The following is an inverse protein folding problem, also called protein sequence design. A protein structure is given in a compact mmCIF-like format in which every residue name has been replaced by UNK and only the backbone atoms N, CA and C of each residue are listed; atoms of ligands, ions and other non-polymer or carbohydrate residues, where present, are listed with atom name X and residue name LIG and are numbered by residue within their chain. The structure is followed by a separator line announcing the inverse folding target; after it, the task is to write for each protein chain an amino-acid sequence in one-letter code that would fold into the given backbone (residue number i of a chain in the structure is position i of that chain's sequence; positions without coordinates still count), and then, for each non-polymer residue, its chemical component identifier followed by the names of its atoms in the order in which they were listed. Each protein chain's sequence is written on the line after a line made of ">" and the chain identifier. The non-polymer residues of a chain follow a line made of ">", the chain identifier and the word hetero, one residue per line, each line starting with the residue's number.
data_IF_659189849036
#
_entry.id   IF_659189849036
#
_cell.length_a   1.000
_cell.length_b   1.000
_cell.length_c   1.000
_cell.angle_alpha   90.00
_cell.angle_beta   90.00
_cell.angle_gamma   90.00
#
_symmetry.space_group_name_H-M   'P 1'
#
loop_
_entity.id
_entity.type
_entity.pdbx_description
1 polymer ?
#
# COMPACT_ATOMS: atom_id res chain seq x y z
N UNK A 1 -21.70 43.37 -28.89
CA UNK A 1 -22.48 43.87 -28.19
C UNK A 1 -23.09 43.42 -26.83
N UNK A 2 -23.30 43.90 -26.13
CA UNK A 2 -23.63 44.94 -24.93
C UNK A 2 -24.92 44.13 -24.13
N UNK A 3 -25.37 43.67 -23.38
CA UNK A 3 -26.62 44.43 -22.65
C UNK A 3 -25.89 43.64 -21.35
N UNK A 4 -26.06 44.62 -20.64
CA UNK A 4 -26.04 44.19 -18.88
C UNK A 4 -27.52 44.17 -18.52
N UNK A 5 -27.71 44.13 -17.42
CA UNK A 5 -29.28 44.65 -16.38
C UNK A 5 -28.73 44.01 -14.91
N UNK A 6 -28.47 45.58 -14.21
CA UNK A 6 -28.80 45.15 -12.98
C UNK A 6 -30.03 45.45 -12.54
N UNK A 7 -30.56 45.04 -10.87
CA UNK A 7 -31.38 46.03 -9.95
C UNK A 7 -31.48 45.16 -8.71
N UNK A 8 -30.92 45.19 -7.72
CA UNK A 8 -31.28 45.74 -6.07
C UNK A 8 -32.70 46.07 -5.74
N UNK A 9 -32.94 45.64 -4.58
CA UNK A 9 -33.64 46.06 -4.02
C UNK A 9 -33.73 45.22 -2.51
N UNK A 10 -33.45 45.74 -1.11
CA UNK A 10 -33.34 46.93 0.02
C UNK A 10 -34.78 46.34 0.67
N UNK A 11 -34.68 46.41 2.28
CA UNK A 11 -35.25 46.54 3.03
C UNK A 11 -35.78 45.20 3.71
N UNK A 12 -36.37 45.45 5.18
CA UNK A 12 -36.22 46.23 5.96
C UNK A 12 -36.01 45.55 7.77
N UNK A 13 -35.48 46.22 8.46
CA UNK A 13 -35.56 46.27 9.73
C UNK A 13 -36.88 46.32 10.58
N UNK A 14 -36.89 44.89 11.56
CA UNK A 14 -37.69 45.48 12.93
C UNK A 14 -37.16 45.21 13.79
N UNK A 15 -37.05 45.97 14.79
CA UNK A 15 -36.73 46.17 16.28
C UNK A 15 -37.38 45.95 17.06
N UNK A 16 -37.57 44.87 17.97
CA UNK A 16 -39.09 45.23 19.02
C UNK A 16 -38.33 44.83 21.06
N UNK A 17 -37.67 46.18 21.43
CA UNK A 17 -37.76 46.13 22.71
C UNK A 17 -38.80 45.72 23.64
N UNK A 18 -38.61 44.86 24.57
CA UNK A 18 -39.31 45.52 25.70
C UNK A 18 -39.04 44.48 26.88
N UNK A 19 -38.66 46.07 28.00
CA UNK A 19 -38.34 45.81 29.18
C UNK A 19 -39.66 45.30 30.20
N UNK A 20 -39.06 45.08 31.20
CA UNK A 20 -39.94 44.46 32.31
C UNK A 20 -39.41 44.14 33.46
N UNK A 21 -39.26 45.44 34.03
CA UNK A 21 -38.37 45.22 35.41
C UNK A 21 -39.39 44.32 36.57
N UNK A 22 -38.70 43.67 37.69
CA UNK A 22 -39.28 43.70 39.14
C UNK A 22 -39.41 42.50 39.83
N UNK A 23 -38.58 42.87 41.26
CA UNK A 23 -38.22 42.05 42.30
C UNK A 23 -37.65 41.32 42.72
N UNK A 24 -36.92 41.30 43.82
CA UNK A 24 -36.00 40.38 45.02
C UNK A 24 -36.75 39.63 45.46
N UNK A 25 -36.44 38.48 45.78
CA UNK A 25 -35.76 37.92 46.92
C UNK A 25 -34.85 36.68 46.80
N UNK A 26 -34.20 36.52 48.01
CA UNK A 26 -32.97 36.12 47.99
C UNK A 26 -33.36 34.39 48.65
N UNK A 27 -32.74 33.09 48.29
CA UNK A 27 -32.26 32.10 48.91
C UNK A 27 -31.30 31.44 48.63
N UNK A 28 -30.36 30.71 48.60
CA UNK A 28 -29.64 29.14 48.94
C UNK A 28 -28.93 28.81 47.26
N UNK A 29 -27.75 28.93 47.43
CA UNK A 29 -26.74 27.65 46.72
C UNK A 29 -27.15 26.50 46.65
N UNK A 30 -27.25 26.19 45.85
CA UNK A 30 -27.07 24.46 45.20
C UNK A 30 -26.02 24.44 43.95
N UNK A 31 -24.80 25.06 44.01
CA UNK A 31 -23.68 24.33 42.72
C UNK A 31 -24.13 22.67 42.35
N UNK A 32 -24.83 22.77 41.32
CA UNK A 32 -24.99 21.45 40.04
C UNK A 32 -23.85 22.09 39.54
N UNK A 33 -22.55 20.87 40.03
CA UNK A 33 -21.87 20.88 38.93
C UNK A 33 -22.49 19.90 37.94
N UNK A 34 -22.72 21.04 37.02
CA UNK A 34 -22.42 20.21 35.44
C UNK A 34 -20.88 19.22 34.82
N UNK A 35 -21.20 18.43 35.76
CA UNK A 35 -19.95 16.88 34.79
C UNK A 35 -20.21 17.21 33.11
N UNK A 36 -20.03 18.15 32.43
CA UNK A 36 -19.49 17.82 30.87
C UNK A 36 -19.39 16.49 30.90
N UNK A 37 -19.74 15.21 30.97
CA UNK A 37 -19.13 14.08 30.12
C UNK A 37 -19.68 14.10 28.47
N UNK A 38 -18.39 14.70 28.09
CA UNK A 38 -18.15 13.97 26.80
C UNK A 38 -18.17 12.66 26.69
N UNK A 39 -19.27 11.66 26.55
CA UNK A 39 -19.29 10.61 26.33
C UNK A 39 -18.68 10.61 25.08
N UNK A 40 -17.55 10.12 24.83
CA UNK A 40 -17.31 9.79 23.57
C UNK A 40 -17.98 8.66 22.95
N UNK A 41 -18.86 8.78 22.35
CA UNK A 41 -20.09 8.06 21.31
C UNK A 41 -18.47 6.76 20.88
N UNK A 42 -18.06 5.96 21.53
CA UNK A 42 -18.18 4.89 20.73
C UNK A 42 -18.45 4.03 19.83
N UNK A 43 -18.40 4.34 18.39
CA UNK A 43 -19.27 3.84 17.53
C UNK A 43 -19.07 2.21 17.30
N UNK A 44 -20.39 1.68 17.87
CA UNK A 44 -20.32 0.73 17.63
C UNK A 44 -19.65 -0.16 16.58
N UNK A 45 -18.57 -1.16 16.43
CA UNK A 45 -17.90 -1.83 15.13
C UNK A 45 -19.00 -3.03 14.77
N UNK A 46 -19.79 -3.66 15.60
CA UNK A 46 -20.51 -4.54 15.61
C UNK A 46 -21.46 -4.88 14.32
N UNK A 47 -21.29 -5.76 13.58
CA UNK A 47 -21.67 -6.47 12.38
C UNK A 47 -21.26 -5.54 11.44
N UNK A 48 -20.01 -4.97 11.49
CA UNK A 48 -19.27 -3.98 10.12
C UNK A 48 -19.25 -5.36 9.39
N UNK A 49 -19.01 -5.31 8.25
CA UNK A 49 -18.25 -6.13 7.44
C UNK A 49 -17.07 -5.25 6.23
N UNK A 50 -15.91 -5.71 6.01
CA UNK A 50 -15.09 -5.45 5.53
C UNK A 50 -14.86 -5.60 4.34
N UNK A 51 -14.73 -5.68 3.37
CA UNK A 51 -13.99 -6.17 2.08
C UNK A 51 -12.67 -5.48 1.49
N UNK A 52 -11.55 -6.67 1.92
CA UNK A 52 -10.52 -6.30 1.70
C UNK A 52 -9.47 -7.29 0.33
N UNK A 53 -9.03 -6.32 -0.72
CA UNK A 53 -7.88 -7.33 -1.57
C UNK A 53 -6.88 -7.78 -1.17
N UNK A 54 -6.24 -8.59 -1.40
CA UNK A 54 -5.08 -9.56 -1.49
C UNK A 54 -4.61 -9.99 -2.43
N UNK A 55 -3.21 -10.37 -2.53
CA UNK A 55 -2.29 -11.26 -3.52
C UNK A 55 -2.27 -12.54 -2.67
N UNK A 56 -2.35 -14.01 -3.13
CA UNK A 56 -2.48 -14.72 -1.98
C UNK A 56 -1.61 -14.82 -1.06
N UNK A 57 -0.55 -14.37 -1.31
CA UNK A 57 0.99 -14.85 -0.23
C UNK A 57 1.67 -13.61 -0.51
N UNK A 58 1.91 -12.94 0.39
CA UNK A 58 1.96 -13.14 2.18
C UNK A 58 0.73 -12.40 2.52
N UNK A 59 0.12 -11.94 1.70
CA UNK A 59 -0.87 -10.67 2.15
C UNK A 59 -2.47 -11.45 2.26
N UNK A 60 -3.02 -12.08 1.73
CA UNK A 60 -4.07 -12.86 2.17
C UNK A 60 -4.03 -13.67 3.41
N UNK A 61 -2.73 -14.62 3.55
CA UNK A 61 -2.13 -15.36 4.78
C UNK A 61 -2.13 -14.44 6.21
N UNK A 62 -1.40 -13.42 6.00
CA UNK A 62 -1.67 -12.32 6.89
C UNK A 62 -3.19 -11.88 7.29
N UNK A 63 -3.79 -11.50 6.23
CA UNK A 63 -5.39 -11.33 7.07
C UNK A 63 -6.42 -12.13 7.52
N UNK A 64 -6.02 -13.89 7.15
CA UNK A 64 -6.59 -14.30 7.97
C UNK A 64 -6.43 -14.67 9.41
N UNK A 65 -4.98 -14.51 9.85
CA UNK A 65 -4.70 -14.01 11.47
C UNK A 65 -5.11 -12.71 11.64
N UNK A 66 -5.78 -11.39 11.15
CA UNK A 66 -6.44 -10.49 10.98
C UNK A 66 -7.50 -10.77 11.33
N UNK A 67 -8.37 -11.81 10.55
CA UNK A 67 -9.77 -12.20 10.94
C UNK A 67 -10.28 -12.43 11.91
N UNK A 68 -9.26 -13.42 12.73
CA UNK A 68 -9.77 -13.76 14.40
C UNK A 68 -9.88 -12.44 14.87
N UNK A 69 -8.43 -11.20 14.58
CA UNK A 69 -8.37 -10.33 15.78
C UNK A 69 -9.97 -9.66 15.85
N UNK A 70 -10.06 -8.98 14.02
CA UNK A 70 -11.40 -8.04 14.19
C UNK A 70 -12.75 -9.29 14.45
N UNK A 71 -12.87 -10.43 14.62
CA UNK A 71 -13.93 -10.83 14.62
C UNK A 71 -14.09 -10.39 16.24
N UNK A 72 -13.20 -10.49 17.05
CA UNK A 72 -13.71 -10.23 18.35
C UNK A 72 -13.90 -9.19 18.83
N UNK A 73 -14.06 -8.00 17.75
CA UNK A 73 -14.24 -6.69 17.57
C UNK A 73 -15.68 -6.81 16.96
N UNK A 74 -16.10 -7.52 16.47
CA UNK A 74 -17.46 -7.64 16.15
C UNK A 74 -17.04 -7.51 14.57
N UNK A 75 -16.03 -7.59 13.74
CA UNK A 75 -15.98 -6.49 12.53
C UNK A 75 -15.67 -8.39 11.58
N UNK A 76 -16.67 -8.45 10.17
CA UNK A 76 -16.47 -9.17 9.44
C UNK A 76 -15.55 -9.00 8.71
N UNK A 77 -14.22 -9.49 8.41
CA UNK A 77 -13.44 -9.40 7.53
C UNK A 77 -13.76 -10.60 5.99
N UNK A 78 -13.86 -9.86 4.86
CA UNK A 78 -13.98 -11.00 3.60
C UNK A 78 -12.66 -10.37 2.37
N UNK A 79 -11.82 -11.37 1.92
CA UNK A 79 -10.58 -11.64 2.20
C UNK A 79 -11.00 -11.84 0.38
N UNK A 80 -10.94 -11.03 -0.82
CA UNK A 80 -10.95 -11.05 -2.16
C UNK A 80 -9.36 -11.43 -2.44
N UNK A 81 -9.27 -12.33 -3.13
CA UNK A 81 -7.90 -12.92 -4.23
C UNK A 81 -7.94 -12.06 -5.54
N UNK A 82 -6.70 -11.72 -5.80
CA UNK A 82 -6.20 -11.50 -6.80
C UNK A 82 -5.10 -11.48 -7.32
N UNK A 83 -4.86 -12.19 -8.39
CA UNK A 83 -3.38 -12.68 -9.08
C UNK A 83 -2.53 -11.39 -9.83
N UNK A 84 -3.01 -10.23 -9.81
CA UNK A 84 -2.21 -9.21 -10.59
C UNK A 84 -2.65 -7.89 -9.47
N UNK A 85 -1.87 -6.59 -10.11
CA UNK A 85 -1.57 -5.22 -9.28
C UNK A 85 -3.01 -4.47 -9.20
N UNK A 86 -3.63 -4.68 -11.26
CA UNK A 86 -4.42 -3.48 -10.98
C UNK A 86 -6.08 -3.62 -10.71
N UNK A 87 -6.50 -4.84 -10.76
CA UNK A 87 -7.55 -4.88 -10.38
C UNK A 87 -8.02 -4.69 -8.90
N UNK A 88 -7.06 -4.96 -7.88
CA UNK A 88 -7.26 -4.47 -6.50
C UNK A 88 -7.61 -2.99 -6.04
N UNK A 89 -6.42 -2.49 -6.98
CA UNK A 89 -6.92 -0.59 -7.31
C UNK A 89 -8.00 -0.22 -7.33
N UNK A 90 -8.17 -0.71 -9.23
CA UNK A 90 -9.77 -0.52 -9.53
C UNK A 90 -10.70 -0.26 -8.59
N UNK A 91 -11.03 -1.92 -7.95
CA UNK A 91 -12.08 -1.91 -6.70
C UNK A 91 -11.87 -1.00 -5.49
N UNK A 92 -10.71 -1.08 -4.82
CA UNK A 92 -11.14 -0.07 -4.06
C UNK A 92 -11.13 1.35 -4.88
N UNK A 93 -11.05 2.05 -5.42
CA UNK A 93 -11.58 3.33 -6.57
C UNK A 93 -13.16 3.50 -6.98
N UNK A 94 -13.48 2.19 -7.41
CA UNK A 94 -14.78 2.08 -7.61
C UNK A 94 -15.96 1.60 -6.12
N UNK A 95 -15.20 1.14 -5.08
CA UNK A 95 -15.67 1.13 -3.69
C UNK A 95 -16.47 0.02 -3.67
N UNK A 96 -16.00 -1.00 -4.92
CA UNK A 96 -16.22 -2.41 -5.07
C UNK A 96 -15.38 -3.46 -3.73
N UNK A 97 -14.41 -2.50 -3.18
CA UNK A 97 -13.95 -3.18 -1.97
C UNK A 97 -13.68 -1.93 -1.29
N UNK A 98 -13.18 -2.23 0.34
CA UNK A 98 -13.30 -1.16 1.13
C UNK A 98 -11.77 -0.77 1.16
N UNK A 99 -10.90 -1.87 1.30
CA UNK A 99 -9.36 -1.31 1.31
C UNK A 99 -8.81 -2.60 0.33
N UNK A 100 -7.88 -2.38 0.42
CA UNK A 100 -6.34 -3.46 -0.43
C UNK A 100 -5.02 -3.84 -0.25
N UNK A 101 -5.03 -4.75 0.25
CA UNK A 101 -3.37 -5.04 1.16
C UNK A 101 -2.61 -6.05 0.31
N UNK A 102 -1.62 -5.38 -0.51
CA UNK A 102 -1.02 -6.40 -1.78
C UNK A 102 0.19 -5.19 -2.35
N UNK A 103 0.09 -4.10 -2.76
CA UNK A 103 1.19 -3.15 -3.04
C UNK A 103 1.93 -2.34 -1.70
N UNK A 104 2.99 -1.98 -2.52
CA UNK A 104 3.72 -0.91 -2.06
C UNK A 104 3.47 0.60 -2.24
N UNK A 105 3.78 1.32 -1.07
CA UNK A 105 3.67 2.86 -1.51
C UNK A 105 4.25 3.53 -2.55
N UNK A 106 5.39 3.38 -3.07
CA UNK A 106 5.19 4.13 -4.43
C UNK A 106 4.95 3.43 -5.62
N UNK A 107 4.33 1.80 -5.79
CA UNK A 107 3.00 1.27 -6.91
C UNK A 107 1.99 2.47 -6.68
N UNK A 108 1.03 2.72 -5.31
CA UNK A 108 0.14 3.12 -5.83
C UNK A 108 0.44 4.36 -5.96
N UNK A 109 1.54 5.12 -5.70
CA UNK A 109 1.16 6.52 -6.02
C UNK A 109 1.56 6.67 -7.58
N UNK A 110 2.47 6.08 -8.09
CA UNK A 110 2.60 5.72 -9.43
C UNK A 110 1.06 5.48 -10.20
N UNK A 111 0.03 4.66 -9.59
CA UNK A 111 -1.05 4.11 -10.40
C UNK A 111 -1.87 5.09 -9.97
N UNK A 112 -2.07 6.13 -8.79
CA UNK A 112 -2.95 7.16 -8.90
C UNK A 112 -2.64 8.05 -9.82
N UNK A 113 -1.14 8.39 -10.19
CA UNK A 113 -0.79 9.22 -10.96
C UNK A 113 -1.46 8.73 -12.53
N UNK A 114 -0.97 7.65 -12.91
CA UNK A 114 -1.40 7.08 -14.22
C UNK A 114 -2.72 6.89 -14.87
N UNK A 115 -3.50 6.61 -13.40
CA UNK A 115 -4.87 6.36 -14.32
C UNK A 115 -5.80 6.85 -13.33
N UNK A 116 -5.50 8.46 -12.64
CA UNK A 116 -6.32 9.42 -11.87
C UNK A 116 -7.24 8.71 -11.01
N UNK A 117 -7.01 8.06 -10.13
CA UNK A 117 -7.31 7.15 -9.04
C UNK A 117 -6.93 7.60 -7.42
N UNK A 118 -7.96 7.85 -6.58
CA UNK A 118 -7.19 8.65 -5.61
C UNK A 118 -7.60 7.72 -4.64
N UNK A 119 -6.33 7.02 -3.88
CA UNK A 119 -6.09 5.57 -3.34
C UNK A 119 -5.28 6.73 -2.38
N UNK A 120 -5.18 6.13 -1.27
CA UNK A 120 -4.80 6.58 0.44
C UNK A 120 -3.74 5.84 1.32
N UNK A 121 -2.89 5.72 1.78
CA UNK A 121 -2.24 5.25 2.55
C UNK A 121 -2.95 4.88 4.36
N UNK A 122 -3.10 4.10 4.55
CA UNK A 122 -3.95 3.80 5.89
C UNK A 122 -2.86 3.28 6.86
N UNK A 123 -2.06 2.59 6.64
CA UNK A 123 -0.88 1.76 7.39
C UNK A 123 -0.18 1.35 6.63
N UNK A 124 1.19 1.79 6.79
CA UNK A 124 2.59 0.67 6.79
C UNK A 124 2.71 -0.45 7.65
N UNK A 125 3.01 -1.65 6.98
CA UNK A 125 2.51 -3.15 7.48
C UNK A 125 4.16 -3.88 7.23
N UNK A 126 4.35 -4.37 5.64
CA UNK A 126 5.75 -4.85 5.65
C UNK A 126 6.44 -4.38 4.26
N UNK A 127 7.40 -4.63 4.85
CA UNK A 127 8.88 -4.97 3.88
C UNK A 127 8.79 -6.38 2.72
N UNK A 128 8.94 -6.34 1.79
CA UNK A 128 9.31 -7.68 0.71
C UNK A 128 10.84 -7.13 -0.10
N UNK A 129 11.88 -7.82 0.33
CA UNK A 129 13.27 -7.97 -0.66
C UNK A 129 12.75 -8.72 -1.85
N UNK A 130 13.29 -7.65 -2.65
CA UNK A 130 13.18 -8.04 -4.42
C UNK A 130 14.42 -8.71 -4.18
N UNK A 131 14.35 -10.33 -5.09
CA UNK A 131 15.27 -11.11 -5.37
C UNK A 131 15.53 -11.59 -6.79
N UNK A 132 16.44 -11.39 -6.92
CA UNK A 132 17.35 -11.97 -8.63
C UNK A 132 17.39 -13.64 -8.64
N UNK A 133 16.94 -14.18 -9.60
CA UNK A 133 16.63 -15.78 -9.17
C UNK A 133 17.24 -16.61 -10.63
N UNK A 134 17.93 -17.49 -10.09
CA UNK A 134 18.44 -18.48 -11.38
C UNK A 134 17.64 -19.15 -12.22
N UNK A 135 17.47 -18.76 -13.48
CA UNK A 135 16.78 -19.26 -14.36
C UNK A 135 17.41 -20.07 -15.04
N UNK A 136 17.98 -20.43 -16.38
CA UNK A 136 19.14 -21.55 -17.06
C UNK A 136 20.23 -21.20 -17.22
N UNK A 137 20.74 -19.94 -15.83
CA UNK A 137 21.78 -20.00 -15.66
C UNK A 137 22.19 -19.68 -13.94
N UNK A 138 22.27 -20.70 -13.60
CA UNK A 138 23.11 -20.99 -11.90
C UNK A 138 23.67 -20.18 -11.04
N UNK A 139 24.09 -19.07 -11.73
CA UNK A 139 25.27 -17.94 -10.68
C UNK A 139 25.63 -16.72 -12.19
N UNK A 140 26.25 -15.67 -11.35
CA UNK A 140 25.83 -14.55 -11.78
C UNK A 140 27.35 -14.78 -12.61
N UNK A 141 28.24 -15.45 -11.95
CA UNK A 141 29.55 -15.65 -12.60
C UNK A 141 29.55 -16.41 -14.04
N UNK A 142 28.89 -17.42 -14.01
CA UNK A 142 28.20 -17.78 -15.67
C UNK A 142 27.37 -17.48 -16.44
N UNK A 143 27.21 -16.15 -16.30
CA UNK A 143 26.07 -15.15 -16.81
C UNK A 143 26.86 -14.73 -18.11
N UNK A 144 26.33 -15.64 -19.56
CA UNK A 144 27.04 -15.22 -20.78
C UNK A 144 26.93 -14.01 -21.09
N UNK A 145 27.22 -13.25 -22.13
CA UNK A 145 26.92 -12.21 -23.23
C UNK A 145 26.00 -12.34 -23.58
N UNK A 146 24.83 -11.20 -23.69
CA UNK A 146 23.60 -11.40 -24.93
C UNK A 146 22.41 -12.51 -23.42
N UNK A 147 22.56 -12.88 -22.60
CA UNK A 147 22.11 -13.67 -21.35
C UNK A 147 20.78 -12.31 -21.47
N UNK A 148 19.51 -13.25 -21.35
CA UNK A 148 18.12 -12.79 -21.00
C UNK A 148 17.95 -12.42 -19.34
N UNK A 149 17.24 -11.72 -18.86
CA UNK A 149 17.28 -11.25 -17.62
C UNK A 149 15.83 -10.68 -17.73
N UNK A 150 14.64 -11.40 -17.15
CA UNK A 150 13.08 -10.88 -17.30
C UNK A 150 13.24 -9.88 -15.58
N UNK A 151 12.34 -9.08 -16.16
CA UNK A 151 11.42 -8.09 -14.78
C UNK A 151 10.32 -7.59 -15.05
N UNK A 152 9.87 -7.16 -13.86
CA UNK A 152 8.13 -6.53 -14.25
C UNK A 152 8.49 -5.32 -14.77
N UNK A 153 7.03 -4.80 -15.96
CA UNK A 153 7.08 -4.38 -16.83
C UNK A 153 6.29 -2.55 -16.46
N UNK A 154 5.97 -2.67 -15.33
CA UNK A 154 5.36 -1.78 -14.75
C UNK A 154 6.52 -0.85 -14.07
N UNK A 155 6.06 0.93 -14.08
CA UNK A 155 7.71 1.77 -14.32
C UNK A 155 7.86 1.93 -12.97
N UNK A 156 7.21 1.30 -11.36
CA UNK A 156 7.86 1.29 -10.61
C UNK A 156 8.95 -0.08 -9.98
N UNK A 157 8.25 -0.99 -10.34
CA UNK A 157 9.22 -2.50 -10.51
C UNK A 157 10.45 -2.68 -11.29
N UNK A 158 10.03 -2.18 -12.33
CA UNK A 158 10.99 -2.43 -13.71
C UNK A 158 12.36 -1.80 -13.27
N UNK A 159 12.17 -0.17 -12.10
CA UNK A 159 13.00 0.76 -12.50
C UNK A 159 13.79 -0.03 -10.58
N UNK A 160 12.89 -0.72 -9.86
CA UNK A 160 13.34 -1.32 -8.51
C UNK A 160 14.45 -2.70 -9.29
N UNK A 161 13.69 -3.13 -9.61
CA UNK A 161 15.02 -3.95 -10.78
C UNK A 161 16.19 -3.82 -11.34
N UNK A 162 15.75 -3.04 -12.22
CA UNK A 162 17.28 -2.19 -13.12
C UNK A 162 18.29 -1.94 -11.82
N UNK A 163 17.87 -1.34 -10.74
CA UNK A 163 18.68 -0.94 -9.63
C UNK A 163 19.15 -1.92 -8.74
N UNK A 164 18.70 -3.11 -8.75
CA UNK A 164 19.18 -4.31 -7.93
C UNK A 164 20.38 -4.96 -9.44
N UNK A 165 19.89 -5.05 -10.40
CA UNK A 165 20.84 -5.46 -11.51
C UNK A 165 22.13 -4.35 -11.54
N UNK A 166 22.01 -3.22 -11.27
CA UNK A 166 22.71 -2.41 -10.66
C UNK A 166 23.80 -2.76 -9.71
N UNK A 167 22.88 -2.75 -8.39
CA UNK A 167 23.46 -3.30 -6.83
C UNK A 167 24.81 -4.50 -7.56
N UNK A 168 24.27 -5.35 -8.11
CA UNK A 168 25.13 -6.79 -8.42
C UNK A 168 26.21 -6.24 -9.34
N UNK A 169 26.27 -5.40 -10.17
CA UNK A 169 27.43 -4.88 -10.78
C UNK A 169 27.27 -5.07 -12.37
N UNK A 170 25.94 -5.65 -13.14
CA UNK A 170 25.67 -6.18 -13.95
C UNK A 170 24.94 -5.17 -15.01
N UNK A 171 24.51 -3.91 -14.80
CA UNK A 171 24.37 -2.59 -15.29
C UNK A 171 24.93 -1.65 -14.91
N UNK A 172 24.76 -0.77 -15.59
CA UNK A 172 25.02 1.06 -15.16
C UNK A 172 24.24 1.74 -15.01
N UNK A 173 23.21 2.50 -14.36
CA UNK A 173 21.98 3.17 -14.92
C UNK A 173 22.73 4.62 -15.01
N UNK A 174 21.88 5.84 -16.06
CA UNK A 174 22.54 7.01 -15.83
C UNK A 174 21.93 7.86 -14.52
N UNK A 175 22.96 8.86 -14.27
CA UNK A 175 22.68 9.68 -13.05
C UNK A 175 21.23 10.30 -12.66
N UNK A 176 20.82 9.79 -11.81
CA UNK A 176 19.90 10.34 -11.51
C UNK A 176 18.43 9.81 -11.85
N UNK A 177 18.59 8.80 -12.74
CA UNK A 177 17.53 7.71 -12.91
C UNK A 177 16.80 7.43 -11.96
N UNK A 178 16.87 6.90 -10.93
CA UNK A 178 16.52 6.73 -9.30
C UNK A 178 15.31 5.73 -9.27
N UNK A 179 14.11 5.59 -8.63
CA UNK A 179 12.81 5.22 -9.06
C UNK A 179 12.17 5.16 -9.73
N UNK A 180 12.86 5.76 -10.94
CA UNK A 180 11.87 5.71 -12.29
C UNK A 180 12.67 5.59 -13.41
N UNK A 181 13.72 4.64 -13.03
CA UNK A 181 14.29 4.50 -13.89
C UNK A 181 13.92 3.24 -14.87
N UNK A 182 14.07 3.25 -16.16
CA UNK A 182 13.79 1.99 -17.72
C UNK A 182 14.40 1.31 -18.43
N UNK A 183 14.60 0.36 -19.20
CA UNK A 183 15.69 0.07 -19.53
C UNK A 183 16.46 0.70 -20.93
N UNK A 184 15.77 2.21 -21.42
CA UNK A 184 16.51 3.47 -22.00
C UNK A 184 17.47 3.65 -20.55
N UNK A 185 17.34 3.86 -19.71
CA UNK A 185 18.49 4.66 -18.77
C UNK A 185 19.81 3.63 -18.48
N UNK A 186 19.97 2.83 -18.87
CA UNK A 186 21.45 1.94 -19.15
C UNK A 186 22.05 2.47 -19.44
N UNK A 187 23.17 3.14 -19.13
CA UNK A 187 24.11 3.68 -19.52
C UNK A 187 25.45 3.10 -20.14
N UNK A 188 25.55 1.46 -18.98
CA UNK A 188 26.75 0.47 -19.19
C UNK A 188 25.84 -0.57 -18.94
N UNK A 189 26.11 -1.73 -20.42
CA UNK A 189 25.83 -2.94 -20.04
C UNK A 189 26.76 -4.08 -20.61
N UNK A 190 27.65 -4.16 -19.89
CA UNK A 190 29.08 -5.01 -19.99
C UNK A 190 28.81 -6.42 -21.06
N UNK A 191 27.74 -7.42 -20.32
CA UNK A 191 27.60 -8.36 -21.08
C UNK A 191 26.24 -7.99 -22.02
N UNK A 192 26.10 -7.01 -22.46
CA UNK A 192 24.95 -7.34 -23.37
C UNK A 192 23.91 -7.94 -23.11
N UNK A 193 23.28 -7.81 -21.80
CA UNK A 193 21.97 -8.28 -21.02
C UNK A 193 20.93 -7.49 -22.02
N UNK A 194 20.58 -8.93 -22.19
CA UNK A 194 18.59 -8.62 -22.93
C UNK A 194 17.65 -8.32 -21.47
N UNK A 195 17.33 -7.48 -21.25
CA UNK A 195 16.30 -6.85 -20.68
C UNK A 195 14.79 -7.50 -21.24
N UNK A 196 14.17 -8.49 -19.92
CA UNK A 196 12.81 -9.12 -20.95
C UNK A 196 11.83 -8.52 -19.81
N UNK A 197 10.90 -7.05 -20.30
CA UNK A 197 9.77 -6.96 -19.20
C UNK A 197 8.93 -7.25 -20.16
N UNK A 198 8.21 -8.07 -18.38
CA UNK A 198 7.01 -8.80 -18.40
C UNK A 198 6.21 -8.36 -17.49
N UNK A 199 4.79 -8.75 -17.76
CA UNK A 199 3.82 -8.47 -16.23
C UNK A 199 4.47 -9.54 -15.40
N UNK A 200 3.92 -8.43 -14.19
CA UNK A 200 5.44 -9.28 -12.31
C UNK A 200 4.50 -10.19 -12.54
N UNK A 201 3.21 -10.87 -12.46
CA UNK A 201 2.63 -12.27 -12.05
C UNK A 201 3.05 -13.36 -13.59
N UNK A 202 3.58 -13.04 -14.39
CA UNK A 202 4.14 -13.42 -15.33
C UNK A 202 5.54 -13.70 -15.26
N UNK A 203 6.43 -13.13 -14.69
CA UNK A 203 7.75 -13.45 -14.15
C UNK A 203 8.20 -14.65 -13.54
N UNK A 204 7.83 -15.29 -12.55
CA UNK A 204 7.92 -16.50 -11.89
C UNK A 204 7.92 -17.54 -13.15
N UNK A 205 6.47 -17.73 -13.94
CA UNK A 205 6.23 -18.93 -14.67
C UNK A 205 7.75 -18.66 -16.24
N UNK A 206 8.15 -17.67 -16.13
CA UNK A 206 9.37 -17.66 -17.26
C UNK A 206 10.63 -17.91 -16.83
N UNK A 207 10.72 -18.15 -15.47
CA UNK A 207 12.23 -18.38 -14.94
C UNK A 207 12.67 -19.50 -15.87
N UNK A 208 11.98 -20.55 -16.10
CA UNK A 208 12.83 -21.87 -17.23
C UNK A 208 13.04 -21.77 -18.82
N UNK A 209 12.73 -20.24 -18.95
CA UNK A 209 12.59 -19.54 -20.27
C UNK A 209 14.08 -18.53 -20.64
N UNK A 210 14.51 -17.78 -19.09
CA UNK A 210 15.50 -16.88 -19.36
C UNK A 210 16.64 -17.15 -18.83
N UNK A 211 17.68 -16.61 -18.55
CA UNK A 211 18.82 -16.81 -17.89
C UNK A 211 18.20 -16.45 -16.33
N UNK A 212 18.11 -14.99 -15.80
CA UNK A 212 17.66 -14.45 -14.98
C UNK A 212 16.34 -14.08 -14.52
N UNK A 213 15.66 -13.94 -13.54
CA UNK A 213 14.62 -13.12 -13.30
C UNK A 213 14.62 -12.27 -12.40
N UNK A 214 14.59 -11.40 -11.95
CA UNK A 214 13.86 -10.22 -10.93
C UNK A 214 12.30 -10.18 -10.65
N UNK A 215 11.98 -11.10 -9.52
CA UNK A 215 10.69 -11.25 -8.94
C UNK A 215 10.15 -10.35 -7.52
N UNK A 216 9.38 -9.81 -7.72
CA UNK A 216 8.35 -9.50 -6.63
C UNK A 216 8.41 -10.36 -5.13
N UNK A 217 8.52 -10.25 -4.05
CA UNK A 217 8.68 -11.31 -3.31
C UNK A 217 7.10 -12.27 -2.87
N UNK A 218 5.81 -11.45 -2.67
CA UNK A 218 4.84 -12.08 -3.27
C UNK A 218 4.32 -13.08 -4.02
N UNK A 219 5.15 -13.06 -5.55
CA UNK A 219 5.23 -13.91 -6.36
C UNK A 219 6.24 -15.17 -6.23
N UNK A 220 7.11 -14.65 -5.89
CA UNK A 220 8.11 -15.47 -5.72
C UNK A 220 7.95 -16.69 -4.18
N UNK A 221 6.84 -16.15 -3.60
CA UNK A 221 6.25 -16.76 -2.25
C UNK A 221 5.56 -18.05 -2.86
N UNK A 222 4.17 -17.37 -3.63
CA UNK A 222 3.57 -18.31 -4.79
C UNK A 222 3.76 -19.08 -5.81
N UNK A 223 4.85 -18.51 -6.19
CA UNK A 223 5.77 -19.57 -6.79
C UNK A 223 6.91 -20.57 -5.99
N UNK A 224 6.33 -20.65 -5.13
CA UNK A 224 7.39 -21.49 -3.94
C UNK A 224 9.18 -21.46 -4.19
N UNK A 225 9.32 -20.02 -4.49
CA UNK A 225 11.01 -19.84 -4.25
C UNK A 225 11.09 -19.32 -2.90
N UNK A 226 12.38 -19.29 -2.73
CA UNK A 226 12.53 -18.63 -1.11
C UNK A 226 13.37 -17.95 -1.82
N UNK A 227 13.53 -16.92 -0.42
CA UNK A 227 14.53 -15.97 -0.51
C UNK A 227 16.10 -16.20 -0.41
N UNK A 228 16.32 -17.09 0.32
CA UNK A 228 17.55 -17.93 0.58
C UNK A 228 18.21 -18.67 -1.00
N UNK A 229 17.67 -18.84 -1.90
CA UNK A 229 17.48 -19.28 -3.08
C UNK A 229 17.85 -18.29 -4.24
N UNK A 230 17.73 -17.05 -3.75
CA UNK A 230 17.69 -15.67 -4.93
C UNK A 230 19.70 -15.61 -4.98
N UNK A 231 20.43 -15.30 -6.15
CA UNK A 231 21.46 -15.13 -6.66
C UNK A 231 22.05 -13.98 -5.67
N UNK A 232 20.99 -12.72 -5.60
CA UNK A 232 20.71 -11.99 -4.77
C UNK A 232 19.25 -11.33 -4.44
N UNK A 233 19.73 -10.47 -3.16
CA UNK A 233 18.38 -9.45 -2.80
C UNK A 233 18.80 -8.26 -2.63
N UNK A 234 17.95 -7.28 -3.14
CA UNK A 234 18.08 -5.45 -2.56
C UNK A 234 18.34 -5.94 -1.42
N UNK A 235 19.32 -4.54 -0.93
CA UNK A 235 19.71 -4.11 0.69
C UNK A 235 18.14 -3.63 1.27
N UNK A 236 17.93 -4.38 2.46
CA UNK A 236 17.06 -4.04 3.28
C UNK A 236 17.58 -2.38 3.82
N UNK A 237 18.67 -2.06 3.85
CA UNK A 237 19.39 -0.72 4.46
C UNK A 237 19.23 0.42 3.70
N UNK A 238 18.40 1.04 4.27
CA UNK A 238 18.74 2.49 3.07
C UNK A 238 16.72 3.31 2.95
N UNK A 239 17.05 3.98 2.01
CA UNK A 239 16.07 4.62 0.91
C UNK A 239 14.72 3.80 0.51
N UNK A 240 15.29 2.64 -0.18
CA UNK A 240 14.64 1.25 -1.34
C UNK A 240 14.27 0.81 -0.04
N UNK A 241 14.12 0.33 0.68
CA UNK A 241 13.35 -0.27 2.03
C UNK A 241 12.03 0.53 2.58
N UNK A 242 12.39 1.88 3.03
CA UNK A 242 11.29 2.54 2.74
C UNK A 242 10.50 3.11 1.90
N UNK A 243 11.02 3.20 0.72
CA UNK A 243 10.27 3.25 -0.83
C UNK A 243 9.29 2.26 -0.85
N UNK A 244 9.53 0.94 -1.02
CA UNK A 244 8.40 -0.02 -1.32
C UNK A 244 7.75 -0.69 0.14
N UNK A 245 7.23 0.08 0.93
CA UNK A 245 6.88 -0.53 2.32
C UNK A 245 5.38 -0.90 1.51
N UNK A 246 5.06 -2.10 1.83
CA UNK A 246 3.68 -2.77 1.84
C UNK A 246 2.81 -2.42 2.60
N UNK A 247 1.44 -1.51 1.97
CA UNK A 247 0.56 -0.92 2.95
C UNK A 247 -0.71 -1.38 2.51
N UNK A 248 -1.31 -0.78 3.66
CA UNK A 248 -2.89 -1.07 3.80
C UNK A 248 -3.79 0.29 3.00
N UNK A 249 -3.77 0.31 1.66
CA UNK A 249 -4.74 1.39 0.98
C UNK A 249 -6.25 1.40 1.11
N UNK A 250 -6.82 2.47 1.33
CA UNK A 250 -8.01 2.90 0.85
C UNK A 250 -8.39 3.56 -0.11
N UNK A 251 -9.53 4.10 -0.06
CA UNK A 251 -10.00 5.20 -1.01
C UNK A 251 -9.75 6.54 -0.32
N UNK A 252 -9.22 7.80 -0.71
CA UNK A 252 -8.85 8.64 0.10
C UNK A 252 -10.09 9.64 0.96
N UNK A 253 -9.73 9.87 1.95
CA UNK A 253 -11.35 10.50 2.83
C UNK A 253 -11.56 9.29 3.91
N UNK A 254 -11.10 7.59 3.43
CA UNK A 254 -11.70 6.79 4.44
C UNK A 254 -10.42 6.02 5.32
N UNK A 255 -8.86 6.78 5.62
CA UNK A 255 -7.94 6.50 6.36
C UNK A 255 -8.47 6.56 8.02
N UNK A 256 -9.51 7.34 8.32
CA UNK A 256 -9.67 7.53 9.54
C UNK A 256 -11.21 6.71 9.36
N UNK A 257 -11.83 6.22 8.46
CA UNK A 257 -12.70 5.13 9.25
C UNK A 257 -12.55 4.34 10.31
N UNK A 258 -13.40 4.56 11.30
CA UNK A 258 -13.06 3.59 12.63
C UNK A 258 -12.92 2.47 12.26
N UNK A 259 -13.63 1.44 11.34
CA UNK A 259 -13.38 -0.15 10.64
C UNK A 259 -12.15 -0.50 9.81
N UNK A 260 -11.56 0.86 9.63
CA UNK A 260 -10.13 1.09 8.88
C UNK A 260 -9.29 0.89 9.66
N UNK A 261 -9.46 1.92 10.76
CA UNK A 261 -8.33 2.22 11.65
C UNK A 261 -8.32 0.90 12.64
N UNK A 262 -9.13 0.10 12.73
CA UNK A 262 -9.05 -1.33 13.30
C UNK A 262 -8.65 -2.51 12.95
N UNK A 263 -8.93 -2.31 11.11
CA UNK A 263 -8.45 -3.21 10.34
C UNK A 263 -6.33 -2.83 10.74
N UNK A 264 -6.58 -1.66 10.54
CA UNK A 264 -4.99 -1.07 10.64
C UNK A 264 -4.25 -1.44 11.68
N UNK A 265 -4.87 -1.44 12.64
CA UNK A 265 -4.47 -1.50 14.28
C UNK A 265 -4.14 -3.03 14.02
N UNK A 266 -5.18 -4.22 13.75
CA UNK A 266 -4.69 -5.75 13.96
C UNK A 266 -3.85 -5.91 12.98
N UNK A 267 -3.85 -5.26 11.77
CA UNK A 267 -2.48 -5.47 10.60
C UNK A 267 -1.10 -5.21 11.05
N UNK A 268 -1.09 -4.39 12.23
CA UNK A 268 0.42 -3.82 12.91
C UNK A 268 0.04 -4.50 14.53
N UNK A 269 -0.36 -5.24 14.53
CA UNK A 269 -0.15 -5.85 16.30
C UNK A 269 1.04 -7.17 16.40
N UNK A 270 1.42 -6.99 17.60
CA UNK A 270 2.06 -7.85 17.84
C UNK A 270 1.81 -9.55 17.46
N UNK A 271 0.81 -9.69 17.57
CA UNK A 271 0.42 -10.86 17.03
C UNK A 271 0.21 -11.55 15.33
N UNK A 272 0.66 -10.04 14.67
CA UNK A 272 0.83 -10.30 13.11
C UNK A 272 2.53 -10.26 12.98
N UNK A 273 2.71 -9.49 14.11
CA UNK A 273 4.22 -9.49 13.75
C UNK A 273 4.82 -10.80 14.24
N UNK A 274 4.57 -11.27 15.37
CA UNK A 274 4.83 -12.77 15.65
C UNK A 274 4.89 -13.69 14.38
N UNK A 275 3.58 -13.75 13.88
CA UNK A 275 3.44 -14.62 12.24
C UNK A 275 4.07 -14.43 11.59
N UNK A 276 4.67 -12.64 11.23
CA UNK A 276 5.19 -12.57 9.51
C UNK A 276 6.91 -13.40 9.95
N UNK A 277 7.52 -13.10 11.70
CA UNK A 277 8.68 -13.62 11.17
C UNK A 277 9.15 -14.84 11.32
N UNK A 278 7.82 -15.29 12.14
CA UNK A 278 7.61 -17.40 12.06
C UNK A 278 7.77 -17.46 10.85
N UNK A 279 7.00 -17.28 10.26
CA UNK A 279 6.25 -18.07 8.53
C UNK A 279 7.30 -17.69 8.05
N UNK A 280 7.47 -16.27 7.70
CA UNK A 280 8.31 -16.06 5.95
C UNK A 280 10.23 -15.83 6.63
N UNK A 281 10.55 -16.03 7.74
CA UNK A 281 12.30 -15.76 8.05
C UNK A 281 13.02 -15.23 7.27
N UNK A 282 11.81 -13.75 7.13
CA UNK A 282 12.58 -12.67 6.77
C UNK A 282 12.31 -12.51 5.10
N UNK A 283 11.60 -13.55 4.52
CA UNK A 283 11.29 -13.06 3.24
C UNK A 283 9.88 -11.73 3.50
N UNK A 284 9.41 -12.03 4.24
CA UNK A 284 8.59 -10.25 4.82
C UNK A 284 8.87 -10.31 6.43
N UNK A 285 8.98 -8.79 6.17
CA UNK A 285 9.62 -8.11 7.28
C UNK A 285 8.50 -7.16 7.67
N UNK A 286 8.05 -7.30 9.57
CA UNK A 286 7.18 -6.31 9.40
C UNK A 286 8.18 -4.81 9.96
N UNK A 287 7.15 -3.50 9.60
CA UNK A 287 8.35 -2.13 9.92
C UNK A 287 7.19 -1.27 10.75
N UNK A 288 6.45 -2.08 11.71
CA UNK A 288 5.81 -1.43 12.78
C UNK A 288 6.10 -2.10 13.59
#
# INVERSE_FOLDING_TARGET
>A
MKKTFSLLLAGALSLSLLAGCGSKDAAQSSAASTSNDAASASTSLEGTTLKVGATPAPHAEILEVVKDILADQGITLEIVSFNDYIQPNTAVESGDLDANYFQHITYMNDFNQANGTHLADAADVHYEPFGLYAGKTASLDALADGAQVAVPNDATNEARALLLLQQEGLITLKEGAGLTATKADIAENPKNLDIVELEAAQVPSRLGDVDLAVINGNYALGAGLKVADALAIESADGEAAKAYVNILAVKEGRENDPAIQALAAALTSDTVKTYIEDTYQGAVVPVF
#
